data_IF_855415125638
#
_entry.id   IF_855415125638
#
_cell.length_a   1.000
_cell.length_b   1.000
_cell.length_c   1.000
_cell.angle_alpha   90.00
_cell.angle_beta   90.00
_cell.angle_gamma   90.00
#
_symmetry.space_group_name_H-M   'P 1'
#
loop_
_entity.id
_entity.type
_entity.pdbx_description
1 polymer ?
#
# COMPACT_ATOMS: atom_id res chain seq x y z
N UNK A 1 -15.44 -21.42 7.48
CA UNK A 1 -15.51 -20.85 6.20
C UNK A 1 -14.79 -20.05 5.98
N UNK A 2 -13.85 -19.62 5.48
CA UNK A 2 -12.82 -18.60 4.82
C UNK A 2 -14.27 -17.43 3.94
N UNK A 3 -14.61 -16.20 4.74
CA UNK A 3 -15.84 -15.25 3.96
C UNK A 3 -14.61 -14.60 3.30
N UNK A 4 -15.09 -14.45 1.74
CA UNK A 4 -14.38 -13.96 0.40
C UNK A 4 -14.94 -12.66 0.59
N UNK A 5 -13.97 -11.54 0.78
CA UNK A 5 -14.47 -10.10 0.56
C UNK A 5 -15.19 -9.91 -0.52
N UNK A 6 -16.42 -8.78 -0.56
CA UNK A 6 -17.01 -8.61 -1.71
C UNK A 6 -16.44 -7.48 -2.33
N UNK A 7 -16.46 -8.60 -3.61
CA UNK A 7 -15.71 -7.25 -5.00
C UNK A 7 -16.49 -8.51 -6.58
N UNK A 8 -16.43 -7.19 -7.40
CA UNK A 8 -17.26 -7.92 -8.94
C UNK A 8 -15.74 -7.75 -9.78
N UNK A 9 -15.56 -8.69 -10.33
CA UNK A 9 -14.53 -8.38 -11.86
C UNK A 9 -15.62 -7.97 -12.47
N UNK A 10 -15.47 -6.89 -13.34
CA UNK A 10 -15.86 -6.15 -14.22
C UNK A 10 -15.65 -6.45 -16.28
N UNK A 11 -15.91 -6.23 -16.79
CA UNK A 11 -14.93 -6.13 -18.19
C UNK A 11 -13.82 -4.96 -18.32
N UNK A 12 -14.11 -3.78 -17.66
CA UNK A 12 -13.20 -2.68 -17.25
C UNK A 12 -11.57 -3.54 -16.53
N UNK A 13 -11.95 -4.22 -15.69
CA UNK A 13 -11.09 -4.64 -14.86
C UNK A 13 -10.20 -5.68 -15.73
N UNK A 14 -11.23 -6.60 -16.36
CA UNK A 14 -10.18 -7.41 -17.06
C UNK A 14 -9.33 -7.38 -18.02
N UNK A 15 -9.90 -6.17 -18.87
CA UNK A 15 -9.24 -5.36 -20.33
C UNK A 15 -7.74 -4.11 -19.36
N UNK A 16 -7.72 -3.94 -17.66
CA UNK A 16 -6.66 -3.51 -17.17
C UNK A 16 -5.93 -4.74 -16.81
N UNK A 17 -6.28 -5.90 -16.33
CA UNK A 17 -5.34 -6.91 -16.15
C UNK A 17 -4.69 -6.98 -17.51
N UNK A 18 -5.42 -7.31 -18.72
CA UNK A 18 -4.23 -7.22 -19.74
C UNK A 18 -3.73 -6.69 -20.32
N UNK A 19 -3.74 -5.26 -20.57
CA UNK A 19 -3.05 -4.23 -20.70
C UNK A 19 -1.53 -4.15 -19.82
N UNK A 20 -2.29 -4.25 -18.48
CA UNK A 20 -1.01 -4.42 -17.09
C UNK A 20 -0.14 -6.02 -17.76
N UNK A 21 -0.60 -6.81 -17.82
CA UNK A 21 0.08 -8.26 -17.82
C UNK A 21 1.27 -7.62 -19.74
N UNK A 22 0.40 -6.96 -20.57
CA UNK A 22 2.02 -6.63 -21.57
C UNK A 22 2.48 -5.51 -21.31
N UNK A 23 2.15 -4.57 -20.58
CA UNK A 23 3.42 -3.51 -19.89
C UNK A 23 4.40 -4.20 -19.35
N UNK A 24 3.88 -5.28 -18.02
CA UNK A 24 4.58 -5.69 -17.39
C UNK A 24 5.78 -6.69 -18.59
N UNK A 25 5.43 -7.29 -18.97
CA UNK A 25 5.99 -8.14 -20.03
C UNK A 25 7.40 -7.33 -20.79
N UNK A 26 6.59 -6.55 -21.19
CA UNK A 26 8.11 -5.52 -21.91
C UNK A 26 9.00 -4.66 -21.41
N UNK A 27 8.39 -4.57 -19.91
CA UNK A 27 9.26 -3.81 -18.87
C UNK A 27 10.10 -4.90 -17.70
N UNK A 28 9.69 -6.51 -18.38
CA UNK A 28 10.66 -7.37 -18.06
C UNK A 28 11.85 -7.89 -19.17
N UNK A 29 11.21 -7.76 -20.84
CA UNK A 29 12.69 -7.83 -21.26
C UNK A 29 13.36 -7.20 -21.53
N UNK A 30 12.78 -5.61 -21.25
CA UNK A 30 13.82 -4.39 -20.89
C UNK A 30 14.47 -4.63 -19.83
N UNK A 31 14.49 -5.30 -18.74
CA UNK A 31 15.02 -5.21 -17.90
C UNK A 31 16.39 -6.09 -17.28
N UNK A 32 17.19 -6.55 -18.42
CA UNK A 32 18.44 -6.98 -19.19
C UNK A 32 19.08 -5.88 -18.47
N UNK A 33 19.14 -4.20 -18.42
CA UNK A 33 19.95 -3.88 -18.43
C UNK A 33 19.42 -2.25 -17.63
N UNK A 34 18.59 -2.84 -16.60
CA UNK A 34 18.13 -1.99 -15.44
C UNK A 34 19.33 -1.27 -14.66
N UNK A 35 19.66 -0.20 -14.56
CA UNK A 35 21.13 0.36 -13.84
C UNK A 35 19.92 0.46 -12.14
N UNK A 36 21.14 0.03 -11.29
CA UNK A 36 20.93 0.55 -9.94
C UNK A 36 20.52 1.46 -9.42
N UNK A 37 21.13 2.29 -9.93
CA UNK A 37 20.59 4.15 -9.88
C UNK A 37 19.14 3.99 -10.37
N UNK A 38 18.53 3.54 -11.47
CA UNK A 38 17.00 3.71 -11.23
C UNK A 38 15.89 3.32 -10.33
N UNK A 39 16.48 2.10 -10.26
CA UNK A 39 16.02 1.43 -8.66
C UNK A 39 16.01 2.00 -7.26
N UNK A 40 17.10 3.17 -7.29
CA UNK A 40 17.58 3.57 -6.69
C UNK A 40 16.38 4.90 -6.13
N UNK A 41 16.07 5.27 -7.46
CA UNK A 41 15.60 6.70 -7.70
C UNK A 41 14.01 5.99 -7.19
N UNK A 42 13.64 4.89 -7.68
CA UNK A 42 11.74 4.78 -7.49
C UNK A 42 12.09 4.03 -6.55
N UNK A 43 12.95 3.26 -5.42
CA UNK A 43 12.66 3.45 -4.13
C UNK A 43 12.67 4.80 -3.57
N UNK A 44 13.10 5.94 -3.79
CA UNK A 44 13.18 6.75 -2.90
C UNK A 44 11.55 7.82 -3.60
N UNK A 45 11.07 7.47 -5.00
CA UNK A 45 9.51 7.84 -5.13
C UNK A 45 8.51 6.80 -4.82
N UNK A 46 8.41 5.81 -4.46
CA UNK A 46 7.69 4.92 -3.23
C UNK A 46 7.47 5.55 -2.31
N UNK A 47 9.12 5.52 -0.95
CA UNK A 47 8.72 6.02 -0.14
C UNK A 47 8.18 7.54 0.09
N UNK A 48 8.64 8.57 -0.71
CA UNK A 48 8.27 9.79 -0.59
C UNK A 48 6.73 9.74 -1.05
N UNK A 49 5.94 9.07 -1.88
CA UNK A 49 4.94 9.09 -2.32
C UNK A 49 4.22 8.84 -1.26
N UNK A 50 4.23 7.51 -0.42
CA UNK A 50 3.66 7.09 0.59
C UNK A 50 3.43 7.80 2.00
N UNK A 51 4.63 8.35 2.05
CA UNK A 51 4.50 9.42 3.37
C UNK A 51 3.70 10.46 2.96
N UNK A 52 3.60 11.39 1.16
CA UNK A 52 3.10 12.39 1.01
C UNK A 52 1.41 12.43 1.00
N UNK A 53 0.76 11.27 0.86
CA UNK A 53 -0.37 10.61 1.04
C UNK A 53 -0.84 11.21 2.79
N UNK A 54 -0.16 10.80 3.51
CA UNK A 54 -0.03 10.80 4.85
C UNK A 54 0.52 12.29 5.45
N UNK A 55 0.45 13.64 4.72
CA UNK A 55 0.96 14.38 4.67
C UNK A 55 2.36 15.07 5.03
N UNK A 56 3.12 14.06 4.79
CA UNK A 56 4.58 14.28 5.16
C UNK A 56 5.17 15.39 4.03
N UNK A 57 5.67 16.25 4.91
CA UNK A 57 6.30 17.92 3.52
C UNK A 57 7.62 17.29 3.65
N UNK A 58 8.51 16.12 3.68
CA UNK A 58 9.78 16.04 2.81
C UNK A 58 9.70 15.73 1.42
N UNK A 59 10.46 16.83 0.70
CA UNK A 59 11.29 16.42 -1.15
C UNK A 59 12.02 15.04 -0.93
N UNK A 60 11.60 14.43 -2.39
CA UNK A 60 12.54 13.71 -3.14
C UNK A 60 13.75 13.54 -2.33
N UNK A 61 14.41 14.82 -3.17
CA UNK A 61 16.18 15.51 -2.70
C UNK A 61 16.33 15.15 -0.49
N UNK A 62 15.32 15.29 0.06
CA UNK A 62 15.14 14.99 1.40
C UNK A 62 15.23 13.75 1.87
N UNK A 63 14.27 13.24 0.68
CA UNK A 63 13.67 11.87 1.37
C UNK A 63 15.48 11.07 1.19
N UNK A 64 15.93 11.53 -0.31
CA UNK A 64 17.40 10.90 -1.29
C UNK A 64 18.67 10.94 0.14
N UNK A 65 18.21 11.93 0.90
CA UNK A 65 19.12 12.57 1.75
C UNK A 65 19.55 11.88 2.92
N UNK A 66 18.26 11.40 3.62
CA UNK A 66 18.05 10.44 4.35
C UNK A 66 18.18 8.77 4.09
N UNK A 67 18.03 8.48 2.94
CA UNK A 67 18.57 7.27 2.28
C UNK A 67 19.87 7.06 2.37
N UNK A 68 20.59 7.93 2.18
CA UNK A 68 21.87 7.96 2.12
C UNK A 68 22.87 8.01 3.54
N UNK A 69 21.74 8.19 4.87
CA UNK A 69 22.16 8.44 6.22
C UNK A 69 22.79 9.77 6.63
N UNK A 70 22.30 10.77 5.85
CA UNK A 70 22.85 12.00 6.23
C UNK A 70 21.52 12.65 6.60
N UNK A 71 22.16 13.70 7.24
CA UNK A 71 21.03 14.88 8.58
C UNK A 71 20.67 15.57 7.10
N UNK A 72 19.00 15.95 7.35
CA UNK A 72 18.17 16.93 6.45
C UNK A 72 17.90 17.88 7.57
N UNK A 73 17.42 19.08 7.59
CA UNK A 73 16.71 19.72 8.05
C UNK A 73 15.10 20.01 7.48
N UNK A 74 14.88 19.43 8.40
CA UNK A 74 12.90 19.26 8.51
C UNK A 74 12.15 18.58 9.85
N UNK A 75 10.97 18.87 9.95
CA UNK A 75 10.44 18.41 11.13
C UNK A 75 10.88 17.07 11.58
N UNK A 76 11.07 17.08 12.95
CA UNK A 76 11.51 15.35 13.32
C UNK A 76 11.00 14.37 13.16
N UNK A 77 9.32 14.30 13.16
CA UNK A 77 7.98 13.69 12.75
C UNK A 77 8.55 12.93 11.37
N UNK A 78 8.56 13.85 10.64
CA UNK A 78 9.10 13.72 9.00
C UNK A 78 10.38 12.95 8.90
N UNK A 79 10.85 12.93 9.74
CA UNK A 79 12.26 12.56 9.12
C UNK A 79 12.58 11.25 9.56
N UNK A 80 11.52 11.05 11.25
CA UNK A 80 11.47 9.70 11.80
C UNK A 80 10.57 8.57 10.72
N UNK A 81 9.45 9.48 10.25
CA UNK A 81 8.61 8.55 9.15
C UNK A 81 9.22 8.52 8.17
N UNK A 82 9.76 8.67 7.89
CA UNK A 82 10.97 8.55 6.30
C UNK A 82 12.40 7.42 6.83
N UNK A 83 12.98 7.56 7.98
CA UNK A 83 13.54 6.55 8.18
C UNK A 83 12.81 5.44 8.64
N UNK A 84 11.75 5.20 9.56
CA UNK A 84 10.95 4.01 9.28
C UNK A 84 10.50 3.11 7.91
N UNK A 85 9.97 4.11 7.23
CA UNK A 85 10.06 3.91 5.91
C UNK A 85 11.05 3.49 5.16
N UNK A 86 12.13 3.72 4.95
CA UNK A 86 13.07 3.24 4.59
C UNK A 86 13.55 1.22 5.00
N UNK A 87 13.53 1.54 6.31
CA UNK A 87 13.76 0.41 7.28
C UNK A 87 13.03 -0.55 6.77
N UNK A 88 11.16 -0.22 6.34
CA UNK A 88 10.51 -1.22 6.38
C UNK A 88 10.64 -1.92 4.71
N UNK A 89 10.86 -0.47 3.66
CA UNK A 89 10.98 -1.07 2.70
C UNK A 89 12.47 -1.99 2.08
N UNK A 90 13.47 -2.11 2.98
CA UNK A 90 14.56 -2.74 3.05
C UNK A 90 14.08 -4.34 3.43
N UNK A 91 13.48 -4.10 4.16
CA UNK A 91 13.08 -6.16 4.77
C UNK A 91 11.70 -6.48 4.21
N UNK A 92 10.82 -5.44 3.52
CA UNK A 92 9.54 -6.30 3.34
C UNK A 92 9.64 -7.29 2.30
N UNK A 93 10.35 -7.66 1.19
CA UNK A 93 10.50 -9.02 0.73
C UNK A 93 10.63 -10.33 1.31
N UNK A 94 10.94 -10.14 2.91
CA UNK A 94 11.71 -11.26 3.58
C UNK A 94 10.38 -11.83 4.07
N UNK A 95 9.33 -11.02 4.26
CA UNK A 95 8.14 -11.16 4.64
C UNK A 95 6.81 -11.84 3.91
N UNK A 96 5.74 -12.91 4.53
CA UNK A 96 4.33 -13.43 4.03
C UNK A 96 3.45 -12.82 4.00
N UNK A 97 3.02 -12.49 3.33
CA UNK A 97 1.96 -11.13 3.34
C UNK A 97 0.87 -12.06 3.47
N UNK A 98 0.58 -13.50 4.25
CA UNK A 98 -0.08 -14.08 4.91
C UNK A 98 -0.43 -14.10 6.43
N UNK A 99 1.26 -13.51 6.84
CA UNK A 99 1.66 -14.12 7.96
C UNK A 99 0.97 -12.54 8.64
N UNK A 100 -0.07 -12.71 9.53
CA UNK A 100 -0.29 -11.60 10.97
C UNK A 100 0.95 -11.40 11.65
N UNK A 101 2.33 -12.27 11.93
CA UNK A 101 3.27 -12.03 12.72
C UNK A 101 4.37 -10.56 11.88
N UNK A 102 4.38 -10.81 10.89
CA UNK A 102 5.19 -10.23 9.80
C UNK A 102 4.09 -8.74 9.22
N UNK A 103 3.17 -8.79 9.05
CA UNK A 103 2.43 -7.74 9.61
C UNK A 103 2.29 -6.74 10.65
N UNK A 104 2.06 -7.35 11.56
CA UNK A 104 2.22 -6.64 13.05
C UNK A 104 4.03 -6.40 13.07
N UNK A 105 4.35 -6.72 12.56
CA UNK A 105 6.23 -6.70 12.90
C UNK A 105 6.61 -5.18 11.71
N UNK A 106 6.02 -5.65 10.68
CA UNK A 106 6.51 -4.29 9.71
C UNK A 106 5.09 -2.87 10.08
N UNK A 107 4.17 -3.21 10.94
CA UNK A 107 3.99 -2.15 11.26
C UNK A 107 4.42 -1.46 12.58
N UNK A 108 5.03 -2.59 13.26
CA UNK A 108 6.22 -1.95 14.93
C UNK A 108 7.64 -1.12 13.80
N UNK A 109 7.90 -1.66 12.66
CA UNK A 109 8.93 -0.76 12.14
C UNK A 109 8.44 0.45 11.58
N UNK A 110 7.31 0.79 10.92
CA UNK A 110 6.82 1.82 10.30
C UNK A 110 6.77 3.19 11.09
N UNK A 111 6.17 2.14 12.47
CA UNK A 111 5.57 3.44 13.51
C UNK A 111 5.91 3.49 14.85
N UNK A 112 7.64 3.12 14.55
CA UNK A 112 8.61 2.97 15.83
C UNK A 112 8.81 4.64 16.30
N UNK A 113 8.84 5.35 17.28
CA UNK A 113 9.01 6.41 17.76
C UNK A 113 7.61 7.56 17.40
N UNK A 114 6.83 6.60 16.98
CA UNK A 114 5.69 7.39 16.32
C UNK A 114 4.55 7.61 17.29
N UNK A 115 4.48 5.84 17.61
CA UNK A 115 3.76 5.34 18.18
C UNK A 115 3.73 5.19 19.83
N UNK A 116 2.80 4.70 21.20
CA UNK A 116 3.41 4.05 22.08
C UNK A 116 3.34 2.69 22.30
N UNK A 117 2.26 1.70 21.29
CA UNK A 117 2.49 0.81 20.97
C UNK A 117 2.00 0.54 19.73
N UNK A 118 3.61 0.69 18.75
CA UNK A 118 3.48 0.28 17.35
C UNK A 118 3.53 -1.62 17.30
N UNK A 119 2.87 -1.83 16.77
CA UNK A 119 2.73 -3.51 15.82
C UNK A 119 1.77 -4.40 16.85
N UNK A 120 0.38 -4.02 17.02
CA UNK A 120 -0.37 -3.65 17.68
C UNK A 120 -1.91 -3.34 17.41
N UNK A 121 -2.97 -4.18 17.25
CA UNK A 121 -4.34 -3.69 17.13
C UNK A 121 -4.63 -2.56 17.73
N UNK A 122 -5.53 -1.87 17.04
CA UNK A 122 -6.56 -1.19 18.14
C UNK A 122 -7.33 -1.43 18.84
N UNK A 123 -7.33 -0.28 20.06
CA UNK A 123 -8.20 -0.88 20.95
C UNK A 123 -9.51 0.06 21.63
N UNK A 124 -9.47 1.70 20.37
CA UNK A 124 -10.00 2.20 20.14
C UNK A 124 -10.97 2.58 19.26
N UNK A 125 -12.06 2.99 18.85
CA UNK A 125 -13.11 3.34 17.48
C UNK A 125 -12.19 4.17 17.10
N UNK A 126 -12.05 4.29 15.53
CA UNK A 126 -11.30 5.00 14.35
C UNK A 126 -12.85 5.71 13.44
N UNK A 127 -12.43 7.03 13.31
CA UNK A 127 -13.01 7.29 11.73
C UNK A 127 -12.17 7.46 10.69
N UNK A 128 -11.86 6.33 9.43
CA UNK A 128 -11.19 6.66 8.31
C UNK A 128 -11.42 7.88 7.71
N UNK A 129 -10.31 8.81 7.64
CA UNK A 129 -11.07 10.27 7.18
C UNK A 129 -9.90 10.22 6.26
N UNK A 130 -9.81 11.42 4.95
CA UNK A 130 -9.20 11.89 4.34
C UNK A 130 -9.42 13.24 3.88
N UNK A 131 -8.85 14.20 3.42
CA UNK A 131 -8.61 15.58 2.94
C UNK A 131 -9.98 16.85 3.74
N UNK A 132 -9.37 15.86 4.62
CA UNK A 132 -10.53 16.64 5.93
C UNK A 132 -12.14 16.15 6.44
N UNK A 133 -12.47 14.88 5.40
CA UNK A 133 -13.85 14.40 5.46
C UNK A 133 -13.52 13.11 6.11
N UNK A 134 -14.84 12.51 7.04
CA UNK A 134 -14.67 11.13 7.49
C UNK A 134 -15.29 10.32 6.07
N UNK A 135 -14.73 9.55 5.76
CA UNK A 135 -14.93 8.37 4.44
C UNK A 135 -15.59 7.40 5.13
N UNK A 136 -15.29 6.49 6.45
CA UNK A 136 -15.99 5.21 6.88
C UNK A 136 -15.66 5.29 8.63
N UNK A 137 -16.52 4.51 9.16
CA UNK A 137 -15.87 4.54 10.90
C UNK A 137 -15.86 2.86 11.04
N UNK A 138 -14.56 2.77 10.84
CA UNK A 138 -13.93 1.39 11.14
C UNK A 138 -14.93 0.71 12.35
N UNK A 139 -14.82 -0.95 12.02
CA UNK A 139 -15.53 -2.09 12.25
C UNK A 139 -15.25 -1.54 14.26
N UNK A 140 -16.03 -2.31 14.83
CA UNK A 140 -15.83 -1.90 16.49
C UNK A 140 -14.39 -2.41 16.70
N UNK A 141 -13.58 -2.29 17.80
CA UNK A 141 -11.97 -2.75 18.36
C UNK A 141 -12.22 -4.29 18.24
N UNK A 142 -13.37 -4.92 18.74
CA UNK A 142 -13.13 -6.15 19.41
C UNK A 142 -13.15 -7.01 18.28
N UNK A 143 -13.91 -6.67 16.91
CA UNK A 143 -13.75 -7.04 15.58
C UNK A 143 -12.66 -7.34 15.16
N UNK A 144 -11.80 -6.52 15.00
CA UNK A 144 -10.48 -6.18 14.13
C UNK A 144 -9.76 -7.53 14.30
N UNK A 145 -9.32 -8.45 15.80
CA UNK A 145 -8.31 -9.58 15.49
C UNK A 145 -9.24 -10.56 14.40
N UNK A 146 -10.39 -10.63 14.38
CA UNK A 146 -11.10 -11.37 13.76
C UNK A 146 -11.18 -10.74 12.12
N UNK A 147 -11.49 -10.32 11.62
CA UNK A 147 -11.72 -9.75 10.43
C UNK A 147 -10.68 -9.57 9.67
N UNK A 148 -9.29 -9.30 10.78
CA UNK A 148 -7.48 -9.55 10.01
C UNK A 148 -7.41 -10.74 9.87
N UNK A 149 -7.48 -12.01 10.50
CA UNK A 149 -7.36 -13.35 10.40
C UNK A 149 -8.16 -13.54 9.08
N UNK A 150 -9.37 -13.24 9.05
CA UNK A 150 -10.43 -13.95 7.81
C UNK A 150 -9.69 -13.16 6.54
N UNK A 151 -9.14 -12.21 6.70
CA UNK A 151 -8.59 -11.34 5.56
C UNK A 151 -7.03 -11.86 4.90
N UNK A 152 -6.53 -12.41 6.13
CA UNK A 152 -5.03 -13.13 5.98
C UNK A 152 -5.22 -14.30 5.35
N UNK A 153 -6.07 -14.97 6.02
CA UNK A 153 -6.72 -16.68 5.77
C UNK A 153 -7.19 -16.77 4.29
N UNK A 154 -8.01 -15.44 3.72
CA UNK A 154 -8.71 -15.38 2.64
C UNK A 154 -7.44 -15.13 1.59
N UNK A 155 -5.95 -14.35 1.96
CA UNK A 155 -5.10 -14.00 1.21
C UNK A 155 -4.46 -15.60 0.84
N UNK A 156 -4.14 -16.30 1.97
CA UNK A 156 -3.29 -17.41 1.79
C UNK A 156 -4.08 -18.69 0.81
N UNK A 157 -5.46 -18.40 0.76
CA UNK A 157 -6.33 -19.10 0.34
C UNK A 157 -6.29 -19.39 -1.13
N UNK A 158 -6.62 -18.14 -1.63
CA UNK A 158 -7.36 -17.77 -2.62
C UNK A 158 -6.59 -17.86 -4.20
N UNK A 159 -6.84 -18.10 -4.91
CA UNK A 159 -6.47 -18.72 -6.87
C UNK A 159 -6.75 -16.95 -7.61
N UNK A 160 -6.92 -16.11 -7.00
CA UNK A 160 -7.31 -15.06 -7.81
C UNK A 160 -6.33 -14.23 -8.42
N UNK A 161 -6.56 -13.40 -9.44
CA UNK A 161 -5.09 -12.97 -9.86
C UNK A 161 -4.15 -11.86 -8.72
N UNK A 162 -3.18 -12.01 -8.78
CA UNK A 162 -2.60 -11.12 -7.78
C UNK A 162 -3.11 -9.45 -8.12
N UNK A 163 -2.97 -8.51 -9.35
CA UNK A 163 -3.16 -8.06 -9.42
C UNK A 163 -4.79 -7.53 -8.64
N UNK A 164 -5.62 -8.59 -8.47
CA UNK A 164 -7.11 -7.79 -7.92
C UNK A 164 -7.03 -7.91 -6.50
N UNK A 165 -6.45 -9.36 -6.15
CA UNK A 165 -6.00 -9.80 -4.63
C UNK A 165 -5.45 -8.67 -3.71
N UNK A 166 -4.32 -7.54 -4.42
CA UNK A 166 -3.47 -7.12 -3.48
C UNK A 166 -4.53 -6.14 -3.87
N UNK A 167 -5.41 -5.75 -4.33
CA UNK A 167 -6.54 -4.62 -4.48
C UNK A 167 -7.75 -4.27 -3.70
N UNK A 168 -8.01 -6.13 -3.64
CA UNK A 168 -9.08 -6.43 -2.85
C UNK A 168 -8.46 -5.85 -1.17
N UNK A 169 -7.57 -7.03 -1.00
CA UNK A 169 -7.03 -6.55 0.39
C UNK A 169 -6.17 -5.24 0.76
N UNK A 170 -5.93 -4.60 -0.14
CA UNK A 170 -5.59 -2.76 0.16
C UNK A 170 -7.02 -2.40 0.60
N UNK A 171 -8.39 -2.53 -0.13
CA UNK A 171 -9.31 -1.84 0.23
C UNK A 171 -9.89 -2.73 1.61
N UNK A 172 -10.03 -3.82 1.60
CA UNK A 172 -10.38 -4.03 3.02
C UNK A 172 -9.61 -3.81 4.30
N UNK A 173 -8.38 -3.96 4.20
CA UNK A 173 -7.26 -3.16 5.40
C UNK A 173 -7.62 -2.31 5.58
N UNK A 174 -8.16 -0.73 4.87
CA UNK A 174 -8.72 0.47 4.84
C UNK A 174 -9.48 0.52 5.86
N UNK A 175 -10.57 -0.34 5.57
CA UNK A 175 -12.00 -0.30 5.41
C UNK A 175 -11.73 -1.09 7.21
N UNK A 176 -11.16 -2.06 7.32
CA UNK A 176 -10.78 -2.55 8.49
C UNK A 176 -10.38 -1.54 9.51
N UNK A 177 -9.08 -0.66 9.19
CA UNK A 177 -8.76 -0.04 10.01
C UNK A 177 -7.70 -0.69 11.22
N UNK A 178 -6.91 -1.74 10.86
CA UNK A 178 -6.92 -2.39 12.11
C UNK A 178 -5.66 -1.31 13.16
N UNK A 179 -5.10 -0.48 12.89
CA UNK A 179 -4.13 0.33 13.31
C UNK A 179 -4.83 1.84 14.33
N UNK A 180 -4.25 2.45 15.32
CA UNK A 180 -4.16 3.71 15.89
C UNK A 180 -3.85 4.48 14.64
N UNK A 181 -2.67 4.89 13.86
CA UNK A 181 -2.46 5.30 12.87
C UNK A 181 -1.20 4.31 12.16
N UNK A 182 -1.11 4.87 10.99
CA UNK A 182 -0.24 4.11 10.36
C UNK A 182 -1.16 2.92 9.06
N UNK A 183 -2.52 3.01 9.21
CA UNK A 183 -2.90 2.33 7.93
C UNK A 183 -2.60 2.47 6.91
N UNK A 184 -2.59 3.36 6.32
CA UNK A 184 -2.58 3.83 4.81
C UNK A 184 -1.10 3.42 4.38
N UNK A 185 -0.53 3.25 4.82
CA UNK A 185 0.74 3.50 5.05
C UNK A 185 1.03 1.86 4.46
N UNK A 186 0.56 1.38 5.50
CA UNK A 186 0.78 -0.18 5.70
C UNK A 186 0.11 -0.85 4.35
N UNK A 187 -1.01 -0.06 4.13
CA UNK A 187 -2.33 -0.87 3.00
C UNK A 187 -1.32 -0.94 1.86
N UNK A 188 -0.89 -0.09 1.57
CA UNK A 188 0.08 0.68 0.34
C UNK A 188 1.37 -0.24 0.16
N UNK A 189 2.20 -0.61 1.40
CA UNK A 189 3.20 -0.98 1.10
C UNK A 189 2.87 -2.94 1.59
N UNK A 190 1.95 -3.42 2.20
CA UNK A 190 1.54 -4.40 1.76
C UNK A 190 0.22 -5.06 0.37
N UNK A 191 0.24 -4.20 -0.50
CA UNK A 191 -0.55 -4.45 -1.73
C UNK A 191 1.40 -4.52 -2.31
N UNK A 192 2.08 -3.62 -2.50
CA UNK A 192 3.15 -3.50 -3.31
C UNK A 192 3.96 -5.40 -2.60
N UNK A 193 3.88 -5.77 -1.42
CA UNK A 193 4.34 -6.85 -1.10
C UNK A 193 3.98 -8.12 -2.16
N UNK A 194 2.14 -7.72 -1.81
CA UNK A 194 1.63 -8.74 -2.60
C UNK A 194 2.15 -8.95 -3.99
N UNK A 195 2.40 -7.50 -4.76
CA UNK A 195 2.50 -8.09 -6.27
C UNK A 195 4.17 -8.45 -6.64
N UNK A 196 4.90 -7.92 -5.46
CA UNK A 196 6.55 -8.31 -5.69
C UNK A 196 6.21 -9.92 -5.34
N UNK A 197 5.50 -10.43 -4.75
CA UNK A 197 5.76 -12.09 -4.18
C UNK A 197 5.56 -12.64 -6.19
N UNK A 198 4.24 -11.98 -6.59
CA UNK A 198 3.92 -12.32 -7.88
C UNK A 198 4.67 -12.25 -9.07
N UNK A 199 5.01 -10.83 -9.32
CA UNK A 199 5.88 -10.25 -9.92
C UNK A 199 7.37 -9.59 -9.17
N UNK A 200 8.47 -9.57 -9.18
CA UNK A 200 9.47 -8.89 -8.48
C UNK A 200 9.83 -7.07 -9.07
N UNK A 201 9.54 -7.20 -9.98
CA UNK A 201 9.56 -5.49 -10.78
C UNK A 201 8.50 -4.78 -10.06
N UNK A 202 7.19 -5.32 -9.56
CA UNK A 202 7.06 -4.61 -8.82
C UNK A 202 7.36 -3.86 -7.40
N UNK A 203 8.35 -4.01 -6.94
CA UNK A 203 9.42 -3.51 -5.66
C UNK A 203 9.78 -2.46 -6.66
N UNK A 204 10.02 -2.17 -7.82
CA UNK A 204 10.92 -1.67 -8.68
C UNK A 204 9.79 0.00 -9.28
N UNK A 205 8.54 -0.35 -9.21
CA UNK A 205 7.62 0.23 -9.87
C UNK A 205 6.82 1.17 -9.10
N UNK A 206 6.87 3.18 -8.47
CA UNK A 206 6.50 3.93 -7.71
C UNK A 206 5.15 4.35 -8.02
N UNK A 207 4.12 2.99 -8.02
CA UNK A 207 3.13 3.35 -7.42
C UNK A 207 1.93 3.97 -6.86
N UNK A 208 2.96 4.45 -5.04
CA UNK A 208 2.92 5.04 -4.95
C UNK A 208 2.74 6.79 -5.11
N UNK A 209 3.70 6.72 -6.26
CA UNK A 209 4.10 8.35 -6.25
C UNK A 209 2.68 8.74 -7.26
N UNK A 210 2.12 7.84 -8.11
CA UNK A 210 0.36 8.22 -9.17
C UNK A 210 -0.46 8.21 -8.00
N UNK A 211 -0.98 7.52 -7.20
CA UNK A 211 -1.48 7.68 -5.81
C UNK A 211 -1.24 8.94 -5.08
N UNK A 212 -0.30 9.30 -5.17
CA UNK A 212 0.25 10.82 -4.47
C UNK A 212 -0.59 11.69 -5.38
N UNK A 213 -0.13 11.77 -6.71
CA UNK A 213 -0.79 12.84 -7.57
C UNK A 213 -2.35 12.68 -8.02
N UNK A 214 -2.95 11.66 -7.93
CA UNK A 214 -4.09 11.59 -8.07
C UNK A 214 -4.99 10.89 -6.36
N UNK A 215 -4.69 11.28 -5.69
CA UNK A 215 -4.90 11.05 -3.91
C UNK A 215 -6.48 11.64 -3.87
N UNK A 216 -6.93 12.75 -4.88
CA UNK A 216 -8.39 12.80 -4.43
C UNK A 216 -9.52 12.06 -4.99
N UNK A 217 -9.06 11.35 -6.18
CA UNK A 217 -9.33 9.72 -6.63
C UNK A 217 -9.14 8.40 -6.29
N UNK A 218 -7.92 8.32 -5.52
CA UNK A 218 -7.96 7.54 -4.57
C UNK A 218 -8.97 7.54 -3.35
N UNK A 219 -9.34 9.02 -2.65
CA UNK A 219 -9.90 8.63 -1.44
C UNK A 219 -11.62 8.55 -2.14
N UNK A 220 -11.51 9.02 -3.48
CA UNK A 220 -13.24 8.94 -4.10
C UNK A 220 -13.22 7.44 -4.27
N UNK A 221 -12.34 6.66 -4.37
CA UNK A 221 -12.53 5.03 -5.16
C UNK A 221 -12.44 4.31 -3.95
N UNK A 222 -12.07 5.00 -2.76
CA UNK A 222 -12.42 4.55 -1.20
C UNK A 222 -14.11 4.84 -0.87
N UNK A 223 -14.48 5.92 -1.05
CA UNK A 223 -15.61 6.05 -0.74
C UNK A 223 -16.57 5.66 -1.43
N UNK A 224 -16.62 5.24 -2.68
CA UNK A 224 -17.76 4.81 -3.90
C UNK A 224 -17.28 3.46 -3.21
N UNK A 225 -16.59 2.62 -3.07
CA UNK A 225 -16.52 1.15 -2.91
C UNK A 225 -17.26 1.11 -1.33
N UNK A 226 -17.19 1.78 -0.28
CA UNK A 226 -17.58 1.68 0.58
C UNK A 226 -19.24 2.07 0.82
N UNK A 227 -19.52 3.10 0.36
CA UNK A 227 -20.75 3.34 -0.37
C UNK A 227 -21.82 2.04 -1.55
N UNK A 228 -20.84 0.83 -1.83
CA UNK A 228 -21.63 0.33 -2.59
C UNK A 228 -21.68 -1.40 -1.54
N UNK A 229 -20.77 -1.51 -0.68
CA UNK A 229 -20.32 -2.82 -0.13
C UNK A 229 -19.88 -3.46 -1.18
N UNK A 230 -19.09 -3.18 -1.59
CA UNK A 230 -17.56 -3.58 -2.28
C UNK A 230 -16.41 -3.19 -3.04
N UNK A 231 -15.76 -4.06 -3.19
CA UNK A 231 -14.38 -3.16 -3.93
C UNK A 231 -13.87 -2.89 -5.55
N UNK A 232 -14.51 -3.45 -6.07
CA UNK A 232 -14.90 -2.63 -7.39
C UNK A 232 -14.30 -1.09 -7.78
N UNK A 233 -14.79 -0.81 -7.62
CA UNK A 233 -14.17 1.07 -7.88
C UNK A 233 -13.08 1.11 -7.22
N UNK A 234 -12.61 0.68 -6.43
CA UNK A 234 -11.65 0.43 -5.52
C UNK A 234 -10.12 -0.17 -6.16
N UNK A 235 -10.59 -1.54 -6.86
CA UNK A 235 -10.04 -2.40 -7.95
C UNK A 235 -9.10 -1.43 -8.69
N UNK A 236 -10.66 -1.38 -9.64
CA UNK A 236 -10.45 -0.37 -11.03
C UNK A 236 -9.35 0.70 -11.23
N UNK A 237 -9.63 1.54 -10.05
CA UNK A 237 -8.83 2.42 -9.79
C UNK A 237 -7.11 2.41 -9.81
N UNK A 238 -7.28 1.42 -8.29
CA UNK A 238 -5.64 1.00 -8.31
C UNK A 238 -5.13 0.00 -9.41
N UNK A 239 -5.60 -0.64 -10.44
CA UNK A 239 -5.27 -1.29 -11.52
C UNK A 239 -5.23 0.12 -12.92
N UNK A 240 -5.95 1.05 -12.63
CA UNK A 240 -5.15 2.13 -13.60
C UNK A 240 -3.98 2.94 -13.26
N UNK A 241 -3.66 3.31 -12.13
CA UNK A 241 -2.77 3.93 -11.19
C UNK A 241 -1.25 2.62 -11.75
N UNK A 242 -1.85 1.26 -11.49
CA UNK A 242 -0.70 0.37 -11.90
C UNK A 242 -0.41 0.18 -13.35
N UNK A 243 -1.38 0.52 -14.21
CA UNK A 243 -1.01 0.33 -15.78
C UNK A 243 -0.08 1.77 -15.93
N UNK A 244 -0.50 2.92 -15.63
CA UNK A 244 0.41 4.27 -16.10
C UNK A 244 1.60 4.24 -15.36
N UNK A 245 1.89 3.71 -14.12
CA UNK A 245 3.02 3.21 -13.48
C UNK A 245 3.86 2.66 -14.03
N UNK A 246 3.77 1.56 -14.67
CA UNK A 246 4.46 0.05 -15.36
C UNK A 246 4.48 0.99 -17.15
N UNK A 247 4.47 1.91 -17.58
CA UNK A 247 4.45 2.28 -19.28
C UNK A 247 5.98 3.26 -18.65
N UNK A 248 6.75 2.81 -19.75
CA UNK A 248 7.81 3.99 -19.81
C UNK A 248 7.77 5.27 -19.76
N UNK A 249 8.68 5.99 -18.50
CA UNK A 249 8.21 7.89 -18.95
C UNK A 249 9.17 8.01 -20.21
#
# INVERSE_FOLDING_TARGET
MIEKPPYTVTPGILALIEQIGEAIGQAEAARVSQDLRLRRINRIRTIRGSLAIEGNTLSEAQVATIFDGKPVAAPLKDIQEARNAIQAYDQFRQWNPASETDLLRAHKILMTALLDAPGQYRRGQVAVAGQGEVHHIGPPPDRVPELMANLLAWLDDTDEHPLIVSSVFHYEFEFIHPFDDGNGRMGRLWQTLILTHWKALFADIPVESLIHARQGDYYNAIRQSSEKGESAPFIQFMLEVILESAQPT
#
